data_IF_436928144079
#
_entry.id   IF_436928144079
#
_cell.length_a   1.000
_cell.length_b   1.000
_cell.length_c   1.000
_cell.angle_alpha   90.00
_cell.angle_beta   90.00
_cell.angle_gamma   90.00
#
_symmetry.space_group_name_H-M   'P 1'
#
loop_
_entity.id
_entity.type
_entity.pdbx_description
1 polymer ?
2 non-polymer ?
3 non-polymer ?
4 non-polymer ?
5 water ?
#
# COMPACT_ATOMS: atom_id res chain seq x y z
N UNK A 6 24.25 -1.09 1.38
CA UNK A 6 23.79 -2.14 2.30
C UNK A 6 22.61 -1.71 3.19
N UNK A 7 22.59 -0.45 3.57
CA UNK A 7 21.55 0.01 4.48
C UNK A 7 20.18 0.01 3.83
N UNK A 8 20.14 0.16 2.49
CA UNK A 8 18.88 0.17 1.75
C UNK A 8 18.59 -1.14 1.02
N UNK A 9 19.51 -2.11 1.15
CA UNK A 9 19.40 -3.38 0.45
C UNK A 9 18.35 -4.28 1.08
N UNK A 10 17.56 -4.95 0.25
CA UNK A 10 16.52 -5.89 0.71
C UNK A 10 16.78 -7.32 0.25
N UNK A 11 18.02 -7.61 -0.18
CA UNK A 11 18.37 -8.96 -0.62
C UNK A 11 17.92 -10.00 0.38
N UNK A 12 17.23 -11.04 -0.10
CA UNK A 12 16.80 -12.13 0.75
C UNK A 12 15.56 -11.85 1.58
N UNK A 13 15.03 -10.63 1.52
CA UNK A 13 13.76 -10.37 2.18
C UNK A 13 12.67 -10.97 1.31
N UNK A 14 11.55 -11.30 1.96
CA UNK A 14 10.38 -11.89 1.31
C UNK A 14 9.16 -10.98 1.50
N UNK A 15 8.62 -10.45 0.41
CA UNK A 15 7.55 -9.43 0.48
C UNK A 15 6.24 -9.89 -0.11
N UNK A 16 5.14 -9.41 0.47
CA UNK A 16 3.82 -9.52 -0.11
C UNK A 16 3.23 -8.11 -0.36
N UNK A 17 2.79 -7.87 -1.59
CA UNK A 17 2.17 -6.59 -1.98
C UNK A 17 0.79 -6.87 -2.51
N UNK A 18 -0.24 -6.38 -1.84
CA UNK A 18 -1.63 -6.65 -2.25
C UNK A 18 -2.11 -5.66 -3.31
N UNK A 19 -3.10 -6.06 -4.10
CA UNK A 19 -3.62 -5.20 -5.18
C UNK A 19 -2.52 -4.61 -6.03
N UNK A 20 -1.69 -5.51 -6.60
CA UNK A 20 -0.45 -5.10 -7.27
C UNK A 20 -0.46 -5.26 -8.81
N UNK A 21 -1.65 -5.42 -9.40
CA UNK A 21 -1.73 -5.55 -10.86
C UNK A 21 -1.32 -4.26 -11.60
N UNK A 22 -1.62 -3.10 -11.04
CA UNK A 22 -1.27 -1.85 -11.70
C UNK A 22 -1.00 -0.74 -10.69
N UNK A 23 -0.61 0.41 -11.22
CA UNK A 23 -0.49 1.60 -10.43
C UNK A 23 0.56 1.53 -9.35
N UNK A 24 0.25 2.14 -8.23
CA UNK A 24 1.13 2.27 -7.08
C UNK A 24 1.66 0.92 -6.62
N UNK A 25 0.76 -0.04 -6.46
CA UNK A 25 1.11 -1.35 -5.97
C UNK A 25 2.10 -2.06 -6.87
N UNK A 26 1.89 -1.92 -8.19
CA UNK A 26 2.82 -2.47 -9.16
C UNK A 26 4.17 -1.80 -9.05
N UNK A 27 4.17 -0.46 -8.95
CA UNK A 27 5.42 0.30 -8.78
C UNK A 27 6.21 -0.18 -7.55
N UNK A 28 5.52 -0.32 -6.42
CA UNK A 28 6.15 -0.71 -5.15
C UNK A 28 6.70 -2.12 -5.29
N UNK A 29 5.89 -3.06 -5.78
CA UNK A 29 6.31 -4.45 -5.94
C UNK A 29 7.57 -4.58 -6.76
N UNK A 30 7.62 -3.85 -7.88
CA UNK A 30 8.77 -3.95 -8.77
C UNK A 30 10.00 -3.35 -8.11
N UNK A 31 9.84 -2.23 -7.40
CA UNK A 31 10.95 -1.58 -6.72
C UNK A 31 11.53 -2.45 -5.58
N UNK A 32 10.65 -3.21 -4.90
CA UNK A 32 11.08 -4.19 -3.88
C UNK A 32 11.92 -5.27 -4.50
N UNK A 33 11.48 -5.79 -5.65
CA UNK A 33 12.26 -6.79 -6.38
C UNK A 33 13.59 -6.21 -6.84
N UNK A 34 13.57 -4.98 -7.34
CA UNK A 34 14.82 -4.34 -7.79
C UNK A 34 15.83 -4.12 -6.64
N UNK A 35 15.33 -3.94 -5.41
CA UNK A 35 16.19 -3.78 -4.22
C UNK A 35 16.66 -5.12 -3.57
N UNK A 36 16.20 -6.23 -4.12
CA UNK A 36 16.70 -7.56 -3.74
C UNK A 36 15.64 -8.55 -3.30
N UNK A 37 14.41 -8.11 -3.09
CA UNK A 37 13.45 -8.96 -2.40
C UNK A 37 12.81 -9.97 -3.32
N UNK A 38 12.45 -11.12 -2.75
CA UNK A 38 11.54 -12.05 -3.40
C UNK A 38 10.14 -11.57 -3.09
N UNK A 39 9.31 -11.47 -4.12
CA UNK A 39 8.03 -10.74 -4.00
C UNK A 39 6.84 -11.59 -4.40
N UNK A 40 5.83 -11.61 -3.55
CA UNK A 40 4.53 -12.16 -3.90
C UNK A 40 3.57 -11.00 -4.13
N UNK A 41 2.74 -11.13 -5.18
CA UNK A 41 1.79 -10.08 -5.53
C UNK A 41 0.39 -10.65 -5.68
N UNK A 42 -0.62 -9.91 -5.21
CA UNK A 42 -2.01 -10.34 -5.38
C UNK A 42 -2.90 -9.34 -6.13
N UNK A 43 -4.00 -9.88 -6.62
CA UNK A 43 -5.06 -9.11 -7.24
C UNK A 43 -6.32 -9.99 -7.27
N UNK A 44 -7.42 -9.43 -7.77
CA UNK A 44 -8.69 -10.17 -7.88
C UNK A 44 -8.54 -11.44 -8.71
N UNK A 45 -7.81 -11.33 -9.82
CA UNK A 45 -7.56 -12.46 -10.70
C UNK A 45 -6.06 -12.64 -10.85
N UNK A 46 -5.60 -13.86 -11.12
CA UNK A 46 -4.18 -14.05 -11.37
C UNK A 46 -3.77 -13.40 -12.69
N UNK A 47 -4.65 -13.45 -13.70
CA UNK A 47 -4.34 -12.99 -15.08
C UNK A 47 -3.98 -11.52 -15.20
N UNK A 48 -4.60 -10.70 -14.35
CA UNK A 48 -4.28 -9.27 -14.29
C UNK A 48 -2.90 -8.95 -13.75
N UNK A 49 -2.22 -9.92 -13.15
CA UNK A 49 -0.85 -9.71 -12.64
C UNK A 49 0.27 -9.94 -13.69
N UNK A 50 -0.11 -10.39 -14.89
CA UNK A 50 0.87 -10.71 -15.93
C UNK A 50 1.93 -9.64 -16.13
N UNK A 51 1.55 -8.36 -16.23
CA UNK A 51 2.56 -7.30 -16.44
C UNK A 51 3.47 -7.17 -15.17
N UNK A 52 2.87 -7.21 -13.98
CA UNK A 52 3.63 -7.08 -12.73
C UNK A 52 4.63 -8.23 -12.54
N UNK A 53 4.18 -9.46 -12.79
CA UNK A 53 5.04 -10.66 -12.77
C UNK A 53 6.20 -10.61 -13.74
N UNK A 54 5.95 -10.15 -14.96
CA UNK A 54 6.98 -10.04 -15.98
C UNK A 54 8.02 -8.98 -15.62
N UNK A 55 7.58 -7.89 -15.01
CA UNK A 55 8.51 -6.82 -14.61
C UNK A 55 9.39 -7.23 -13.42
N UNK A 56 8.85 -8.06 -12.52
CA UNK A 56 9.57 -8.60 -11.37
C UNK A 56 10.60 -9.64 -11.83
N UNK A 57 10.16 -10.58 -12.65
CA UNK A 57 11.05 -11.65 -13.10
C UNK A 57 12.20 -11.11 -13.96
N UNK A 58 11.99 -9.94 -14.56
CA UNK A 58 13.07 -9.15 -15.16
C UNK A 58 14.25 -8.88 -14.21
N UNK A 59 13.99 -8.78 -12.92
CA UNK A 59 15.06 -8.55 -11.93
C UNK A 59 15.85 -9.80 -11.63
N UNK A 60 15.39 -10.95 -12.10
CA UNK A 60 15.98 -12.24 -11.80
C UNK A 60 15.29 -12.90 -10.62
N UNK A 61 14.58 -12.12 -9.81
CA UNK A 61 13.97 -12.67 -8.60
C UNK A 61 12.65 -13.41 -8.85
N UNK A 62 12.26 -14.14 -7.81
CA UNK A 62 11.07 -14.98 -7.84
C UNK A 62 9.85 -14.11 -7.64
N UNK A 63 8.81 -14.39 -8.43
CA UNK A 63 7.51 -13.76 -8.23
C UNK A 63 6.45 -14.83 -8.03
N UNK A 64 5.79 -14.79 -6.88
CA UNK A 64 4.63 -15.61 -6.61
C UNK A 64 3.40 -14.76 -6.93
N UNK A 65 2.36 -15.35 -7.51
CA UNK A 65 1.16 -14.59 -7.85
C UNK A 65 -0.10 -15.36 -7.47
N UNK A 66 -1.00 -14.71 -6.73
CA UNK A 66 -2.17 -15.36 -6.15
C UNK A 66 -3.42 -14.50 -6.22
N UNK A 67 -4.56 -15.16 -6.34
CA UNK A 67 -5.86 -14.51 -6.33
C UNK A 67 -6.25 -14.17 -4.90
N UNK A 68 -6.82 -12.99 -4.69
CA UNK A 68 -7.22 -12.54 -3.36
C UNK A 68 -8.22 -11.38 -3.41
N UNK A 69 -9.34 -11.53 -2.71
CA UNK A 69 -10.24 -10.42 -2.44
C UNK A 69 -10.07 -10.03 -0.96
N UNK A 70 -9.48 -8.86 -0.70
CA UNK A 70 -9.22 -8.46 0.70
C UNK A 70 -10.49 -8.17 1.49
N UNK A 71 -11.65 -8.17 0.82
CA UNK A 71 -12.94 -8.09 1.53
C UNK A 71 -13.33 -9.39 2.20
N UNK A 72 -12.81 -10.52 1.70
CA UNK A 72 -12.99 -11.82 2.34
C UNK A 72 -11.90 -11.98 3.42
N UNK A 73 -12.31 -11.88 4.68
CA UNK A 73 -11.40 -12.00 5.83
C UNK A 73 -10.65 -13.35 5.83
N UNK A 74 -11.26 -14.39 5.29
CA UNK A 74 -10.63 -15.71 5.16
C UNK A 74 -9.48 -15.67 4.15
N UNK A 75 -9.73 -15.04 3.00
CA UNK A 75 -8.70 -14.88 1.99
C UNK A 75 -7.57 -13.95 2.45
N UNK A 76 -7.88 -12.99 3.33
CA UNK A 76 -6.83 -12.18 3.95
C UNK A 76 -5.80 -13.04 4.68
N UNK A 77 -6.26 -14.14 5.29
CA UNK A 77 -5.41 -15.04 6.05
C UNK A 77 -4.79 -16.15 5.21
N UNK A 78 -5.63 -16.89 4.49
CA UNK A 78 -5.17 -18.07 3.73
C UNK A 78 -4.26 -17.68 2.58
N UNK A 79 -4.61 -16.61 1.85
CA UNK A 79 -3.77 -16.17 0.72
C UNK A 79 -2.48 -15.51 1.20
N UNK A 80 -2.47 -14.94 2.40
CA UNK A 80 -1.23 -14.43 3.01
C UNK A 80 -0.33 -15.60 3.43
N UNK A 81 -0.92 -16.63 4.04
CA UNK A 81 -0.16 -17.83 4.43
C UNK A 81 0.37 -18.56 3.20
N UNK A 82 -0.42 -18.59 2.13
CA UNK A 82 0.00 -19.22 0.87
C UNK A 82 1.14 -18.44 0.24
N UNK A 83 1.11 -17.12 0.35
CA UNK A 83 2.20 -16.27 -0.14
C UNK A 83 3.48 -16.59 0.61
N UNK A 84 3.40 -16.71 1.92
CA UNK A 84 4.54 -17.15 2.74
C UNK A 84 5.13 -18.49 2.26
N UNK A 85 4.26 -19.48 2.04
CA UNK A 85 4.72 -20.81 1.60
C UNK A 85 5.45 -20.74 0.25
N UNK A 86 4.90 -19.98 -0.69
CA UNK A 86 5.54 -19.82 -2.01
C UNK A 86 6.90 -19.15 -1.95
N UNK A 87 7.08 -18.25 -0.98
CA UNK A 87 8.33 -17.51 -0.83
C UNK A 87 9.32 -18.21 0.11
N UNK A 88 8.79 -19.05 1.00
CA UNK A 88 9.59 -19.72 2.03
C UNK A 88 9.69 -18.85 3.29
N UNK A 89 8.73 -17.95 3.46
CA UNK A 89 8.74 -16.99 4.57
C UNK A 89 8.05 -15.69 4.19
N UNK A 90 8.01 -14.75 5.13
CA UNK A 90 7.33 -13.47 4.92
C UNK A 90 7.78 -12.44 5.95
N UNK A 91 8.49 -11.41 5.48
CA UNK A 91 8.93 -10.33 6.38
C UNK A 91 8.72 -8.91 5.84
N UNK A 92 7.96 -8.76 4.75
CA UNK A 92 7.51 -7.45 4.27
C UNK A 92 6.07 -7.60 3.82
N UNK A 93 5.22 -6.68 4.25
CA UNK A 93 3.84 -6.58 3.74
C UNK A 93 3.60 -5.14 3.29
N UNK A 94 3.13 -4.97 2.05
CA UNK A 94 2.57 -3.70 1.61
C UNK A 94 1.08 -3.84 1.36
N UNK A 95 0.30 -3.15 2.19
CA UNK A 95 -1.14 -3.10 2.05
C UNK A 95 -1.49 -2.00 1.07
N UNK A 96 -1.64 -2.37 -0.17
CA UNK A 96 -1.90 -1.39 -1.18
C UNK A 96 -3.35 -1.42 -1.62
N UNK A 97 -3.96 -2.60 -1.61
CA UNK A 97 -5.31 -2.80 -2.13
C UNK A 97 -6.30 -1.72 -1.67
N UNK A 98 -7.02 -1.11 -2.61
CA UNK A 98 -7.94 0.00 -2.31
C UNK A 98 -8.96 0.29 -3.38
N UNK A 99 -10.20 0.55 -2.96
CA UNK A 99 -11.33 0.93 -3.80
C UNK A 99 -11.50 2.46 -3.63
N UNK A 100 -11.37 3.19 -4.74
CA UNK A 100 -11.48 4.65 -4.72
C UNK A 100 -12.90 5.02 -5.10
N UNK A 101 -13.43 6.11 -4.55
CA UNK A 101 -14.80 6.48 -4.90
C UNK A 101 -15.15 7.91 -4.50
N UNK A 102 -15.92 8.57 -5.34
CA UNK A 102 -16.55 9.84 -4.99
C UNK A 102 -18.06 9.69 -5.17
N UNK A 103 -18.82 10.25 -4.24
CA UNK A 103 -20.27 10.15 -4.22
C UNK A 103 -20.77 11.16 -3.20
N UNK A 104 -21.67 12.06 -3.62
CA UNK A 104 -22.23 12.95 -2.60
C UNK A 104 -22.67 12.18 -1.34
N UNK A 105 -22.23 12.65 -0.18
CA UNK A 105 -22.48 11.96 1.10
C UNK A 105 -23.96 11.73 1.44
N UNK A 106 -24.84 12.62 0.98
CA UNK A 106 -26.29 12.38 1.11
C UNK A 106 -26.77 11.19 0.31
N UNK A 107 -25.96 10.77 -0.67
CA UNK A 107 -26.30 9.67 -1.60
C UNK A 107 -25.51 8.39 -1.36
N UNK A 108 -24.69 8.35 -0.30
CA UNK A 108 -23.95 7.12 0.05
C UNK A 108 -24.92 6.17 0.74
N UNK A 109 -25.06 4.96 0.21
CA UNK A 109 -25.89 3.93 0.86
C UNK A 109 -25.00 2.95 1.60
N UNK A 110 -25.63 2.02 2.34
CA UNK A 110 -24.91 1.09 3.19
C UNK A 110 -23.85 0.29 2.42
N UNK A 111 -24.28 -0.19 1.25
CA UNK A 111 -23.50 -1.10 0.43
C UNK A 111 -22.24 -0.44 -0.06
N UNK A 112 -22.35 0.81 -0.48
CA UNK A 112 -21.19 1.55 -0.94
C UNK A 112 -20.21 1.73 0.21
N UNK A 113 -20.71 2.18 1.35
CA UNK A 113 -19.90 2.35 2.55
C UNK A 113 -19.08 1.09 2.81
N UNK A 114 -19.76 -0.05 2.79
CA UNK A 114 -19.15 -1.32 3.12
C UNK A 114 -18.04 -1.72 2.16
N UNK A 115 -18.33 -1.65 0.87
CA UNK A 115 -17.35 -1.94 -0.19
C UNK A 115 -16.07 -1.11 -0.02
N UNK A 116 -16.25 0.18 0.27
CA UNK A 116 -15.11 1.06 0.43
C UNK A 116 -14.32 0.73 1.70
N UNK A 117 -15.01 0.58 2.82
CA UNK A 117 -14.32 0.43 4.11
C UNK A 117 -13.75 -0.99 4.29
N UNK A 118 -14.48 -2.00 3.81
CA UNK A 118 -14.00 -3.38 3.83
C UNK A 118 -12.72 -3.49 3.04
N UNK A 119 -12.75 -2.97 1.82
CA UNK A 119 -11.60 -3.03 0.95
C UNK A 119 -10.42 -2.25 1.57
N UNK A 120 -10.64 -0.98 1.88
CA UNK A 120 -9.53 -0.07 2.21
C UNK A 120 -8.99 -0.16 3.63
N UNK A 121 -9.83 -0.54 4.60
CA UNK A 121 -9.44 -0.45 6.01
C UNK A 121 -9.44 -1.83 6.66
N UNK A 122 -10.59 -2.49 6.62
CA UNK A 122 -10.77 -3.77 7.25
C UNK A 122 -9.85 -4.81 6.62
N UNK A 123 -9.78 -4.80 5.28
CA UNK A 123 -8.92 -5.72 4.56
C UNK A 123 -7.46 -5.62 4.98
N UNK A 124 -6.98 -4.39 5.11
CA UNK A 124 -5.61 -4.12 5.45
C UNK A 124 -5.31 -4.55 6.88
N UNK A 125 -6.30 -4.42 7.77
CA UNK A 125 -6.14 -4.89 9.13
C UNK A 125 -5.93 -6.40 9.11
N UNK A 126 -6.85 -7.12 8.46
CA UNK A 126 -6.77 -8.57 8.49
C UNK A 126 -5.61 -9.17 7.71
N UNK A 127 -5.14 -8.49 6.66
CA UNK A 127 -3.87 -8.86 6.03
C UNK A 127 -2.70 -8.60 6.99
N UNK A 128 -2.73 -7.47 7.67
CA UNK A 128 -1.68 -7.16 8.62
C UNK A 128 -1.61 -8.22 9.74
N UNK A 129 -2.77 -8.58 10.28
CA UNK A 129 -2.87 -9.57 11.32
C UNK A 129 -2.22 -10.90 10.91
N UNK A 130 -2.62 -11.42 9.75
CA UNK A 130 -2.03 -12.63 9.19
C UNK A 130 -0.51 -12.55 8.91
N UNK A 131 -0.05 -11.46 8.31
CA UNK A 131 1.38 -11.33 8.00
C UNK A 131 2.15 -11.15 9.31
N UNK A 132 1.57 -10.30 10.15
CA UNK A 132 2.08 -10.07 11.51
C UNK A 132 2.34 -11.34 12.32
N UNK A 133 1.38 -12.26 12.35
CA UNK A 133 1.50 -13.49 13.15
C UNK A 133 2.65 -14.36 12.65
N UNK A 134 2.80 -14.43 11.33
CA UNK A 134 3.93 -15.12 10.70
C UNK A 134 5.24 -14.45 11.08
N UNK A 136 5.80 -12.57 13.66
CA UNK A 136 5.99 -12.63 15.09
C UNK A 136 6.53 -14.00 15.49
N UNK A 137 6.12 -15.05 14.78
CA UNK A 137 6.62 -16.39 15.05
C UNK A 137 8.04 -16.58 14.53
N UNK A 138 8.48 -15.79 13.55
CA UNK A 138 9.89 -15.84 13.09
C UNK A 138 10.66 -14.66 13.70
N UNK A 139 11.27 -13.77 12.92
CA UNK A 139 12.15 -12.73 13.45
C UNK A 139 11.67 -11.30 13.16
N UNK A 140 10.38 -11.13 12.94
CA UNK A 140 9.82 -9.80 12.71
C UNK A 140 9.80 -9.38 11.25
N UNK A 141 9.64 -8.09 11.00
CA UNK A 141 9.51 -7.61 9.63
C UNK A 141 9.02 -6.18 9.54
N UNK A 142 8.53 -5.81 8.36
CA UNK A 142 8.05 -4.44 8.12
C UNK A 142 6.73 -4.46 7.39
N UNK A 143 5.84 -3.58 7.83
CA UNK A 143 4.57 -3.43 7.18
C UNK A 143 4.47 -1.98 6.72
N UNK A 144 3.95 -1.78 5.50
CA UNK A 144 3.74 -0.44 4.94
C UNK A 144 2.30 -0.33 4.48
N UNK A 145 1.55 0.61 5.04
CA UNK A 145 0.16 0.83 4.63
C UNK A 145 0.09 2.01 3.65
N UNK A 146 -0.78 1.90 2.66
CA UNK A 146 -0.98 2.99 1.69
C UNK A 146 -2.14 3.84 2.16
N UNK A 147 -1.81 5.03 2.64
CA UNK A 147 -2.77 6.00 3.10
C UNK A 147 -2.98 7.00 1.94
N UNK A 148 -3.29 8.26 2.22
CA UNK A 148 -3.74 9.17 1.18
C UNK A 148 -3.73 10.56 1.79
N UNK A 149 -3.88 11.57 0.93
CA UNK A 149 -4.02 12.94 1.42
C UNK A 149 -5.25 13.03 2.32
N UNK A 150 -6.22 12.15 2.10
CA UNK A 150 -7.44 12.13 2.89
C UNK A 150 -7.23 11.61 4.34
N UNK A 151 -6.00 11.18 4.65
CA UNK A 151 -5.60 10.90 6.06
C UNK A 151 -5.27 12.18 6.81
N UNK A 152 -5.14 13.30 6.07
CA UNK A 152 -4.75 14.59 6.61
C UNK A 152 -5.80 15.67 6.41
N UNK A 153 -6.48 15.66 5.24
CA UNK A 153 -7.49 16.65 4.93
C UNK A 153 -8.72 15.92 4.44
N UNK A 154 -9.78 16.66 4.20
CA UNK A 154 -11.00 16.08 3.69
C UNK A 154 -11.25 16.45 2.24
N UNK A 155 -11.61 15.45 1.44
CA UNK A 155 -12.12 15.66 0.07
C UNK A 155 -13.62 15.53 0.07
N UNK A 156 -14.36 16.59 -0.35
CA UNK A 156 -15.80 16.50 -0.43
C UNK A 156 -16.24 15.37 -1.38
N UNK A 157 -17.32 14.69 -1.03
CA UNK A 157 -17.79 13.48 -1.72
C UNK A 157 -16.87 12.25 -1.67
N UNK A 158 -15.77 12.33 -0.95
CA UNK A 158 -14.93 11.16 -0.70
C UNK A 158 -14.92 10.85 0.81
N UNK A 159 -16.10 10.80 1.41
CA UNK A 159 -16.18 10.67 2.86
C UNK A 159 -15.84 9.24 3.35
N UNK A 160 -16.54 8.20 2.87
CA UNK A 160 -16.15 6.82 3.20
C UNK A 160 -14.71 6.55 2.87
N UNK A 161 -14.22 7.02 1.70
CA UNK A 161 -12.81 6.77 1.36
C UNK A 161 -11.88 7.41 2.39
N UNK A 162 -12.18 8.65 2.78
CA UNK A 162 -11.34 9.38 3.71
C UNK A 162 -11.38 8.76 5.09
N UNK A 163 -12.55 8.29 5.50
CA UNK A 163 -12.68 7.52 6.74
C UNK A 163 -11.76 6.33 6.73
N UNK A 164 -11.74 5.60 5.61
CA UNK A 164 -10.89 4.43 5.39
C UNK A 164 -9.44 4.69 5.58
N UNK A 165 -8.95 5.74 4.91
CA UNK A 165 -7.55 6.03 4.88
C UNK A 165 -7.05 6.76 6.16
N UNK A 166 -7.94 7.52 6.78
CA UNK A 166 -7.70 8.15 8.07
C UNK A 166 -7.64 7.07 9.15
N UNK A 167 -8.58 6.13 9.08
CA UNK A 167 -8.57 4.95 9.93
C UNK A 167 -7.31 4.14 9.79
N UNK A 168 -6.84 3.96 8.56
CA UNK A 168 -5.63 3.17 8.34
C UNK A 168 -4.38 3.83 8.93
N UNK A 169 -4.35 5.15 8.96
CA UNK A 169 -3.30 5.83 9.65
C UNK A 169 -3.38 5.53 11.17
N UNK A 170 -4.59 5.52 11.74
CA UNK A 170 -4.76 5.12 13.12
C UNK A 170 -4.29 3.70 13.35
N UNK A 171 -4.54 2.83 12.38
CA UNK A 171 -4.13 1.44 12.44
C UNK A 171 -2.61 1.32 12.42
N UNK A 172 -1.99 2.12 11.57
CA UNK A 172 -0.56 2.19 11.47
C UNK A 172 0.08 2.56 12.83
N UNK A 173 -0.46 3.56 13.51
CA UNK A 173 0.09 3.98 14.78
C UNK A 173 -0.10 2.95 15.92
N UNK A 174 -1.29 2.40 16.05
CA UNK A 174 -1.60 1.41 17.10
C UNK A 174 -0.87 0.09 16.91
N UNK A 175 -0.85 -0.44 15.68
CA UNK A 175 -0.06 -1.64 15.38
C UNK A 175 1.45 -1.45 15.59
N UNK A 176 1.96 -0.29 15.18
CA UNK A 176 3.36 0.02 15.42
C UNK A 176 3.67 -0.09 16.93
N UNK A 177 2.79 0.46 17.74
CA UNK A 177 3.01 0.54 19.18
C UNK A 177 2.90 -0.85 19.78
N UNK A 178 1.92 -1.61 19.32
CA UNK A 178 1.67 -2.94 19.83
C UNK A 178 2.70 -3.95 19.35
N UNK A 179 3.21 -3.83 18.13
CA UNK A 179 4.04 -4.90 17.58
C UNK A 179 5.54 -4.63 17.52
N UNK A 180 5.97 -3.48 18.01
CA UNK A 180 7.41 -3.22 18.11
C UNK A 180 8.09 -4.33 18.96
N UNK A 181 7.41 -4.82 19.97
CA UNK A 181 8.00 -5.88 20.82
C UNK A 181 8.19 -7.21 20.08
N UNK A 182 7.64 -7.34 18.87
CA UNK A 182 7.86 -8.52 18.04
C UNK A 182 8.85 -8.23 16.90
N UNK A 183 9.55 -7.10 16.97
CA UNK A 183 10.43 -6.65 15.91
C UNK A 183 9.70 -6.42 14.55
N UNK A 184 8.45 -5.97 14.62
CA UNK A 184 7.65 -5.64 13.45
C UNK A 184 7.47 -4.13 13.43
N UNK A 185 8.06 -3.44 12.45
CA UNK A 185 7.81 -2.01 12.22
C UNK A 185 6.59 -1.80 11.32
N UNK A 186 5.80 -0.79 11.60
CA UNK A 186 4.59 -0.54 10.83
C UNK A 186 4.54 0.95 10.51
N UNK A 187 4.59 1.24 9.21
CA UNK A 187 4.62 2.62 8.74
C UNK A 187 3.66 2.77 7.56
N UNK A 188 3.54 3.98 7.03
CA UNK A 188 2.62 4.23 5.92
C UNK A 188 3.20 5.22 4.93
N UNK A 189 2.65 5.20 3.71
CA UNK A 189 2.95 6.21 2.71
C UNK A 189 1.61 6.80 2.30
N UNK A 190 1.52 8.12 2.31
CA UNK A 190 0.35 8.81 1.75
C UNK A 190 0.75 9.33 0.38
N UNK A 191 0.48 8.57 -0.70
CA UNK A 191 0.68 9.24 -2.02
C UNK A 191 -0.22 10.46 -2.22
N UNK A 192 0.34 11.48 -2.86
CA UNK A 192 -0.42 12.63 -3.28
C UNK A 192 -1.19 12.25 -4.54
N UNK A 193 -1.11 13.10 -5.55
CA UNK A 193 -1.72 12.80 -6.85
C UNK A 193 -0.69 12.23 -7.80
N UNK A 194 -0.82 10.94 -8.10
CA UNK A 194 0.09 10.18 -8.97
C UNK A 194 -0.59 9.87 -10.31
N UNK A 195 0.12 10.17 -11.39
CA UNK A 195 -0.37 9.91 -12.76
C UNK A 195 -0.98 8.52 -12.93
N UNK A 196 -0.30 7.52 -12.40
CA UNK A 196 -0.69 6.12 -12.58
C UNK A 196 -1.95 5.72 -11.80
N UNK A 197 -2.34 6.55 -10.83
CA UNK A 197 -3.56 6.34 -10.06
C UNK A 197 -4.74 7.20 -10.53
N UNK A 199 -6.72 7.40 -13.19
CA UNK A 199 -7.39 6.78 -14.34
C UNK A 199 -8.83 7.26 -14.50
N UNK A 200 -9.57 7.27 -13.38
CA UNK A 200 -10.99 7.69 -13.32
C UNK A 200 -11.30 8.90 -14.19
N UNK A 201 -12.49 8.94 -14.80
CA UNK A 201 -12.88 10.04 -15.71
C UNK A 201 -12.79 11.42 -15.07
N UNK A 202 -13.09 11.46 -13.77
CA UNK A 202 -12.96 12.66 -12.92
C UNK A 202 -11.74 13.54 -13.26
N UNK A 203 -10.58 12.92 -13.47
CA UNK A 203 -9.29 13.65 -13.49
C UNK A 203 -8.90 14.40 -14.78
N UNK A 204 -9.64 14.21 -15.86
CA UNK A 204 -9.35 14.92 -17.11
C UNK A 204 -9.89 16.35 -17.15
N UNK A 205 -10.90 16.60 -16.33
CA UNK A 205 -11.39 17.94 -16.06
C UNK A 205 -10.15 18.82 -15.87
N UNK A 206 -9.87 19.64 -16.87
CA UNK A 206 -8.61 20.40 -16.90
C UNK A 206 -8.56 21.58 -15.92
N UNK A 207 -9.72 22.14 -15.60
CA UNK A 207 -9.76 23.19 -14.59
C UNK A 207 -9.35 22.59 -13.25
N UNK A 208 -9.85 21.40 -12.94
CA UNK A 208 -9.41 20.67 -11.78
C UNK A 208 -7.90 20.50 -11.76
N UNK A 209 -7.34 20.09 -12.91
CA UNK A 209 -5.93 19.80 -13.00
C UNK A 209 -5.08 21.02 -12.73
N UNK A 210 -5.45 22.11 -13.37
CA UNK A 210 -4.81 23.41 -13.15
C UNK A 210 -4.89 23.84 -11.69
N UNK A 211 -6.07 23.70 -11.08
CA UNK A 211 -6.28 24.07 -9.68
C UNK A 211 -5.43 23.23 -8.72
N UNK A 213 -2.66 21.50 -9.49
CA UNK A 213 -1.24 21.73 -9.72
C UNK A 213 -0.75 23.00 -9.02
N UNK A 214 -1.58 24.02 -8.98
CA UNK A 214 -1.27 25.24 -8.23
C UNK A 214 -1.16 25.02 -6.72
N UNK A 215 -1.71 23.93 -6.20
CA UNK A 215 -1.54 23.58 -4.78
C UNK A 215 -0.31 22.72 -4.49
N UNK A 216 0.38 22.28 -5.54
CA UNK A 216 1.54 21.40 -5.42
C UNK A 216 2.81 22.20 -5.79
N UNK A 217 3.70 22.45 -4.82
CA UNK A 217 4.92 23.24 -5.10
C UNK A 217 5.75 22.76 -6.27
N UNK A 218 5.86 21.45 -6.43
CA UNK A 218 6.59 20.88 -7.55
C UNK A 218 5.82 20.93 -8.88
N UNK A 219 4.56 21.33 -8.84
CA UNK A 219 3.80 21.61 -10.07
C UNK A 219 3.80 20.40 -10.98
N UNK A 220 3.73 19.19 -10.42
CA UNK A 220 3.70 17.98 -11.23
C UNK A 220 3.01 16.89 -10.44
N UNK A 221 2.47 15.90 -11.16
CA UNK A 221 1.94 14.70 -10.54
C UNK A 221 3.01 13.62 -10.44
N UNK A 222 2.84 12.70 -9.49
CA UNK A 222 3.85 11.71 -9.15
C UNK A 222 4.02 10.66 -10.25
N UNK A 223 5.27 10.26 -10.49
CA UNK A 223 5.61 9.10 -11.32
C UNK A 223 5.92 7.88 -10.46
N UNK A 224 5.99 6.72 -11.09
CA UNK A 224 6.35 5.51 -10.32
C UNK A 224 7.69 5.65 -9.56
N UNK A 225 8.70 6.29 -10.17
CA UNK A 225 9.96 6.56 -9.46
C UNK A 225 9.79 7.42 -8.18
N UNK A 226 8.66 8.12 -8.05
CA UNK A 226 8.39 8.98 -6.88
C UNK A 226 7.86 8.23 -5.65
N UNK A 227 7.57 6.94 -5.78
CA UNK A 227 7.06 6.15 -4.65
C UNK A 227 7.76 4.80 -4.34
N UNK A 228 8.31 4.16 -5.38
CA UNK A 228 8.93 2.87 -5.23
C UNK A 228 10.04 2.89 -4.19
N UNK A 229 10.94 3.88 -4.30
CA UNK A 229 12.05 4.07 -3.38
C UNK A 229 11.63 4.44 -1.97
N UNK A 230 10.49 5.11 -1.84
CA UNK A 230 9.90 5.39 -0.55
C UNK A 230 9.50 4.08 0.14
N UNK A 231 8.89 3.16 -0.58
CA UNK A 231 8.51 1.88 0.03
C UNK A 231 9.75 1.04 0.41
N UNK A 232 10.73 0.95 -0.48
CA UNK A 232 11.98 0.28 -0.18
C UNK A 232 12.63 0.83 1.12
N UNK A 233 12.74 2.16 1.18
CA UNK A 233 13.27 2.85 2.34
C UNK A 233 12.56 2.39 3.62
N UNK A 234 11.22 2.48 3.65
CA UNK A 234 10.49 2.12 4.87
C UNK A 234 10.65 0.63 5.29
N UNK A 235 11.06 -0.21 4.35
CA UNK A 235 11.29 -1.61 4.59
C UNK A 235 12.74 -1.94 4.98
N UNK A 236 13.65 -0.98 4.83
CA UNK A 236 15.07 -1.25 4.90
C UNK A 236 15.60 -0.98 6.32
N UNK A 237 16.84 -1.40 6.55
CA UNK A 237 17.54 -1.14 7.82
C UNK A 237 17.77 0.36 8.00
N UNK A 238 17.78 1.14 6.92
CA UNK A 238 17.85 2.61 7.06
C UNK A 238 16.67 3.20 7.88
N UNK A 239 15.56 2.48 7.90
CA UNK A 239 14.40 2.93 8.66
C UNK A 239 14.15 2.15 9.96
N UNK A 240 15.21 1.58 10.55
CA UNK A 240 15.13 0.76 11.78
C UNK A 240 14.51 1.47 12.99
N UNK A 241 14.62 2.80 13.05
CA UNK A 241 14.07 3.58 14.16
C UNK A 241 12.85 4.40 13.78
N UNK A 242 12.25 4.06 12.64
CA UNK A 242 11.02 4.69 12.17
C UNK A 242 9.90 3.68 12.27
N UNK A 243 8.90 4.00 13.07
CA UNK A 243 7.74 3.16 13.13
C UNK A 243 6.51 4.00 13.56
N UNK A 244 5.36 3.65 13.01
CA UNK A 244 4.14 4.34 13.28
C UNK A 244 4.00 5.69 12.56
N UNK A 245 4.87 5.90 11.58
CA UNK A 245 4.95 7.17 10.83
C UNK A 245 4.39 7.05 9.40
N UNK A 246 3.88 8.15 8.85
CA UNK A 246 3.36 8.20 7.48
C UNK A 246 4.15 9.23 6.70
N UNK A 247 4.79 8.79 5.62
CA UNK A 247 5.52 9.70 4.77
C UNK A 247 4.60 10.11 3.61
N UNK A 248 4.27 11.39 3.52
CA UNK A 248 3.57 11.85 2.32
C UNK A 248 4.51 12.06 1.12
N UNK A 249 4.17 11.46 -0.02
CA UNK A 249 4.90 11.70 -1.25
C UNK A 249 3.95 12.50 -2.15
N UNK A 250 4.05 13.83 -2.09
CA UNK A 250 2.99 14.70 -2.61
C UNK A 250 3.47 15.97 -3.30
N UNK A 251 4.75 16.05 -3.62
CA UNK A 251 5.34 17.23 -4.25
C UNK A 251 5.23 18.51 -3.46
N UNK A 252 5.00 18.38 -2.16
CA UNK A 252 4.93 19.51 -1.22
C UNK A 252 3.52 19.97 -0.88
N UNK A 253 2.50 19.24 -1.34
CA UNK A 253 1.12 19.68 -1.14
C UNK A 253 0.76 20.01 0.31
N UNK A 254 1.08 19.10 1.23
CA UNK A 254 0.66 19.29 2.62
C UNK A 254 1.41 20.41 3.30
N UNK A 255 2.67 20.59 2.93
CA UNK A 255 3.48 21.64 3.49
C UNK A 255 3.07 23.01 3.03
N UNK A 256 2.38 23.10 1.88
CA UNK A 256 2.11 24.35 1.21
C UNK A 256 0.78 24.97 1.62
N UNK A 257 0.75 26.29 1.74
CA UNK A 257 -0.49 27.07 1.77
C UNK A 257 -1.33 26.73 0.52
#
# INVERSE_FOLDING_TARGET
SXXTSPIFDLSGRRALVTGASRGIGQSIAVALAEAGAHVAVTARTVEGLAETRALIEKTGRRAVALAQDVRDVEACASVTRAAAEGLGGLDILVNNAGFENVRPSFDVDEALWDTIVSTNLKGAFFCAQAAGRIXADANGGAIVNLCSLTSYVGIPTAVPYGASKSGLLGVTRALATEWAAHNIRVNAIAPGYFRTAXTAGFYEDEDWQSRXLEKIPQRRFGKESDIGGVAVFLCSDAAAYITGHCIPADGGYLASI
#
